data_IF_393398521952
#
_entry.id   IF_393398521952
#
_cell.length_a   1.000
_cell.length_b   1.000
_cell.length_c   1.000
_cell.angle_alpha   90.00
_cell.angle_beta   90.00
_cell.angle_gamma   90.00
#
_symmetry.space_group_name_H-M   'P 1'
#
loop_
_entity.id
_entity.type
_entity.pdbx_description
1 polymer ?
#
# COMPACT_ATOMS: atom_id res chain seq x y z
N UNK A 1 37.30 36.18 25.22
CA UNK A 1 36.44 34.58 25.23
C UNK A 1 35.63 35.41 24.19
N UNK A 2 35.91 35.04 22.64
CA UNK A 2 34.63 35.72 21.56
C UNK A 2 34.71 35.32 20.28
N UNK A 3 35.83 35.24 19.93
CA UNK A 3 36.38 34.97 18.51
C UNK A 3 36.38 33.85 18.29
N UNK A 4 36.75 32.97 19.61
CA UNK A 4 36.66 31.26 19.38
C UNK A 4 35.15 31.07 18.74
N UNK A 5 34.12 31.45 19.72
CA UNK A 5 32.92 31.09 19.57
C UNK A 5 31.75 30.82 18.57
N UNK A 6 32.73 32.11 17.52
CA UNK A 6 32.19 32.49 16.26
C UNK A 6 32.46 31.49 15.72
N UNK A 7 33.60 31.23 15.32
CA UNK A 7 34.90 30.16 14.29
C UNK A 7 34.14 28.98 14.81
N UNK A 8 33.44 28.49 15.79
CA UNK A 8 33.01 26.84 16.17
C UNK A 8 31.35 27.15 15.92
N UNK A 9 30.93 28.02 15.74
CA UNK A 9 29.67 28.60 15.02
C UNK A 9 29.73 28.25 13.79
N UNK A 10 30.37 28.62 13.10
CA UNK A 10 30.98 28.63 11.51
C UNK A 10 30.94 27.19 11.37
N UNK A 11 32.31 27.08 12.13
CA UNK A 11 32.23 25.30 11.87
C UNK A 11 31.28 24.60 11.70
N UNK A 12 30.37 24.74 12.69
CA UNK A 12 28.89 23.83 13.28
C UNK A 12 27.94 23.27 11.65
N UNK A 13 27.83 25.01 11.63
CA UNK A 13 26.94 25.11 10.13
C UNK A 13 27.53 25.12 9.01
N UNK A 14 28.73 24.67 8.79
CA UNK A 14 29.64 24.13 7.61
C UNK A 14 29.15 22.48 7.83
N UNK A 15 29.34 21.69 9.11
CA UNK A 15 29.22 20.21 9.23
C UNK A 15 27.41 19.87 9.19
N UNK A 16 27.03 20.85 9.72
CA UNK A 16 25.40 20.85 9.49
C UNK A 16 24.97 20.99 7.96
N UNK A 17 25.51 21.64 7.62
CA UNK A 17 25.40 21.95 5.72
C UNK A 17 25.74 20.83 5.35
N UNK A 18 26.96 20.17 5.40
CA UNK A 18 27.40 19.19 5.04
C UNK A 18 26.57 17.57 5.06
N UNK A 19 25.88 17.48 6.04
CA UNK A 19 24.73 16.69 6.87
C UNK A 19 24.11 16.56 6.07
N UNK A 20 23.21 17.58 5.39
CA UNK A 20 21.85 17.76 5.07
C UNK A 20 22.21 17.51 3.90
N UNK A 21 23.66 18.06 2.73
CA UNK A 21 24.17 17.91 1.65
C UNK A 21 23.76 16.74 1.10
N UNK A 22 24.37 15.20 2.27
CA UNK A 22 24.66 14.28 1.99
C UNK A 22 22.93 13.54 2.12
N UNK A 23 22.05 13.80 3.09
CA UNK A 23 20.87 13.53 3.23
C UNK A 23 20.11 13.74 2.00
N UNK A 24 20.10 14.98 1.59
CA UNK A 24 19.15 15.11 0.23
C UNK A 24 20.08 14.44 -1.33
N UNK A 25 21.72 13.92 -1.17
CA UNK A 25 21.84 13.21 -1.93
C UNK A 25 20.93 11.79 -1.85
N UNK A 26 21.03 11.32 -0.63
CA UNK A 26 20.38 10.06 -0.33
C UNK A 26 18.92 9.69 -0.59
N UNK A 27 18.45 11.25 -0.52
CA UNK A 27 17.07 10.73 -0.57
C UNK A 27 16.75 10.66 -2.43
N UNK A 28 17.34 11.67 -3.26
CA UNK A 28 17.86 12.14 -4.68
C UNK A 28 17.60 10.22 -4.96
N UNK A 29 18.64 9.83 -4.78
CA UNK A 29 19.02 8.18 -4.79
C UNK A 29 17.74 7.39 -4.97
N UNK A 30 17.32 7.58 -3.40
CA UNK A 30 15.79 6.77 -3.24
C UNK A 30 14.48 7.12 -4.05
N UNK A 31 14.59 8.53 -4.52
CA UNK A 31 13.80 9.10 -5.16
C UNK A 31 13.97 8.40 -6.51
N UNK A 32 14.75 8.50 -7.47
CA UNK A 32 15.54 8.08 -8.70
C UNK A 32 15.18 6.33 -8.28
N UNK A 33 15.51 5.75 -7.79
CA UNK A 33 15.19 4.43 -7.51
C UNK A 33 14.21 3.88 -7.36
N UNK A 34 13.05 4.23 -6.78
CA UNK A 34 11.83 3.88 -6.54
C UNK A 34 11.08 4.72 -8.12
N UNK A 35 11.13 5.79 -8.83
CA UNK A 35 10.88 5.82 -10.11
C UNK A 35 11.26 4.87 -10.84
N UNK A 36 12.64 4.31 -11.42
CA UNK A 36 12.93 2.76 -12.01
C UNK A 36 12.13 1.89 -11.46
N UNK A 37 11.90 1.77 -10.26
CA UNK A 37 10.88 0.31 -9.76
C UNK A 37 9.86 0.43 -10.19
N UNK A 38 8.64 1.41 -9.90
CA UNK A 38 7.99 1.81 -10.79
C UNK A 38 7.96 1.54 -11.91
N UNK A 39 8.63 2.09 -13.05
CA UNK A 39 8.80 2.32 -13.94
C UNK A 39 8.68 0.40 -14.80
N UNK A 40 9.46 -0.48 -14.03
CA UNK A 40 10.00 -1.90 -14.14
C UNK A 40 8.30 -2.49 -13.61
N UNK A 41 8.03 -1.94 -12.47
CA UNK A 41 6.47 -2.60 -11.82
C UNK A 41 5.56 -1.95 -13.31
N UNK A 42 5.57 -1.18 -13.54
CA UNK A 42 4.36 -0.55 -14.68
C UNK A 42 4.49 -1.62 -16.04
N UNK A 43 5.77 -1.92 -16.57
CA UNK A 43 5.80 -2.78 -17.64
C UNK A 43 5.35 -4.26 -17.59
N UNK A 44 5.78 -4.34 -16.60
CA UNK A 44 5.21 -6.17 -15.58
C UNK A 44 4.28 -6.01 -15.51
N UNK A 45 3.38 -5.07 -15.21
CA UNK A 45 1.91 -5.04 -15.51
C UNK A 45 1.32 -5.00 -16.57
N UNK A 46 2.12 -4.03 -17.51
CA UNK A 46 1.31 -3.82 -19.13
C UNK A 46 1.52 -5.28 -19.43
N UNK A 47 2.60 -6.16 -19.63
CA UNK A 47 3.11 -7.50 -20.58
C UNK A 47 1.88 -8.32 -19.31
N UNK A 48 1.66 -8.23 -18.18
CA UNK A 48 0.86 -9.29 -17.32
C UNK A 48 -0.53 -9.51 -18.22
N UNK A 49 -1.09 -7.94 -18.29
CA UNK A 49 -2.56 -7.63 -18.96
C UNK A 49 -2.65 -8.33 -20.21
N UNK A 50 -1.63 -7.66 -20.90
CA UNK A 50 -1.80 -8.32 -22.29
C UNK A 50 -1.80 -10.16 -22.56
N UNK A 51 -1.14 -10.40 -22.08
CA UNK A 51 -1.13 -11.91 -21.62
C UNK A 51 -2.03 -12.39 -21.43
N UNK A 52 -2.63 -12.22 -19.68
CA UNK A 52 -4.07 -12.41 -19.46
C UNK A 52 -4.95 -12.31 -20.81
N UNK A 53 -4.69 -11.12 -21.05
CA UNK A 53 -6.23 -10.72 -22.75
C UNK A 53 -6.31 -11.99 -23.23
N UNK A 54 -4.83 -12.79 -23.68
CA UNK A 54 -4.47 -13.46 -24.73
C UNK A 54 -4.98 -14.95 -23.98
N UNK A 55 -4.59 -15.21 -23.07
CA UNK A 55 -5.14 -16.32 -22.21
C UNK A 55 -6.65 -16.15 -21.95
N UNK A 56 -7.29 -15.10 -21.68
CA UNK A 56 -9.03 -15.06 -21.95
C UNK A 56 -9.15 -15.07 -23.04
N UNK A 57 -8.80 -14.73 -24.29
CA UNK A 57 -9.68 -15.00 -25.67
C UNK A 57 -9.54 -16.42 -26.17
N UNK A 58 -8.36 -16.92 -25.38
CA UNK A 58 -7.65 -18.61 -25.97
C UNK A 58 -9.11 -19.46 -24.96
N UNK A 59 -9.10 -19.05 -23.73
CA UNK A 59 -10.09 -19.86 -22.82
C UNK A 59 -11.88 -19.72 -23.49
N UNK A 60 -12.55 -18.47 -23.68
CA UNK A 60 -13.67 -18.24 -24.56
C UNK A 60 -13.24 -19.06 -25.72
N UNK A 61 -12.37 -19.25 -26.54
CA UNK A 61 -12.56 -20.08 -27.73
C UNK A 61 -12.90 -21.53 -28.20
N UNK A 62 -11.85 -22.02 -26.50
CA UNK A 62 -12.05 -22.85 -25.59
C UNK A 62 -13.65 -23.46 -25.45
N UNK A 63 -13.92 -22.70 -24.67
CA UNK A 63 -15.44 -22.65 -24.30
C UNK A 63 -16.44 -23.00 -25.14
N UNK A 64 -16.39 -21.96 -26.42
CA UNK A 64 -16.98 -22.35 -27.84
C UNK A 64 -17.03 -23.43 -27.99
N UNK A 65 -15.71 -24.19 -28.20
CA UNK A 65 -16.06 -25.05 -29.11
C UNK A 65 -16.42 -26.40 -28.05
N UNK A 66 -16.51 -26.38 -26.94
CA UNK A 66 -17.11 -27.48 -25.96
C UNK A 66 -18.86 -26.59 -25.27
N UNK A 67 -19.48 -25.69 -26.22
CA UNK A 67 -20.41 -25.60 -26.48
C UNK A 67 -20.79 -24.64 -25.14
N UNK A 68 -19.94 -24.08 -24.10
CA UNK A 68 -20.62 -23.06 -23.17
C UNK A 68 -20.47 -22.09 -23.64
N UNK A 69 -21.52 -21.26 -23.12
CA UNK A 69 -21.38 -19.60 -22.86
C UNK A 69 -20.18 -18.95 -22.02
N UNK A 70 -19.58 -18.83 -22.05
CA UNK A 70 -17.90 -18.71 -21.91
C UNK A 70 -18.46 -16.74 -21.41
N UNK A 71 -18.88 -16.03 -22.04
CA UNK A 71 -19.14 -14.60 -21.45
C UNK A 71 -19.89 -14.59 -20.19
N UNK A 72 -20.92 -15.65 -20.88
CA UNK A 72 -21.92 -15.69 -19.59
C UNK A 72 -21.39 -16.51 -17.74
N UNK A 73 -20.48 -17.21 -18.23
CA UNK A 73 -19.59 -17.36 -16.96
C UNK A 73 -18.87 -16.47 -16.32
N UNK A 74 -18.03 -15.73 -17.59
CA UNK A 74 -17.15 -14.49 -16.70
C UNK A 74 -18.19 -13.55 -16.21
N UNK A 75 -19.32 -13.15 -16.50
CA UNK A 75 -20.00 -12.19 -15.57
C UNK A 75 -20.60 -12.86 -14.71
N UNK A 76 -21.12 -13.84 -14.65
CA UNK A 76 -21.51 -14.48 -13.09
C UNK A 76 -20.59 -14.98 -12.50
N UNK A 77 -19.05 -15.06 -12.73
CA UNK A 77 -17.66 -14.88 -12.04
C UNK A 77 -17.12 -13.07 -10.93
N UNK A 78 -17.63 -11.82 -12.17
CA UNK A 78 -17.62 -10.73 -11.85
C UNK A 78 -18.53 -10.33 -11.15
N UNK A 79 -19.78 -11.24 -11.16
CA UNK A 79 -20.37 -10.24 -9.87
C UNK A 79 -20.33 -11.08 -8.62
N UNK A 80 -19.89 -12.34 -8.59
CA UNK A 80 -19.32 -13.46 -6.99
C UNK A 80 -18.18 -12.51 -6.45
N UNK A 81 -17.16 -11.95 -7.75
CA UNK A 81 -16.84 -10.94 -7.05
C UNK A 81 -16.79 -9.43 -6.42
N UNK A 82 -18.00 -9.10 -7.11
CA UNK A 82 -18.21 -7.66 -6.38
C UNK A 82 -18.97 -8.05 -5.15
N UNK A 83 -19.65 -9.14 -5.39
CA UNK A 83 -20.51 -9.53 -3.86
C UNK A 83 -19.55 -9.62 -2.81
N UNK A 84 -18.51 -10.06 -3.39
CA UNK A 84 -17.61 -10.90 -1.63
C UNK A 84 -17.18 -9.51 -1.41
N UNK A 85 -16.72 -8.55 -2.53
CA UNK A 85 -15.90 -6.59 -2.05
C UNK A 85 -16.74 -6.74 -1.31
N UNK A 86 -18.00 -5.96 -1.53
CA UNK A 86 -19.11 -6.03 -0.93
C UNK A 86 -19.64 -5.99 1.02
N UNK A 87 -19.49 -7.52 0.83
CA UNK A 87 -19.39 -8.21 2.00
C UNK A 87 -17.84 -7.87 3.19
N UNK A 88 -17.01 -7.55 2.38
CA UNK A 88 -15.93 -7.84 3.04
C UNK A 88 -16.00 -5.93 3.76
N UNK A 89 -16.33 -5.26 2.99
CA UNK A 89 -16.49 -3.75 3.36
C UNK A 89 -18.18 -3.81 4.54
N UNK A 90 -18.67 -4.71 4.73
CA UNK A 90 -19.60 -4.26 5.34
C UNK A 90 -19.42 -5.18 6.96
N UNK A 91 -18.47 -5.61 7.04
CA UNK A 91 -17.89 -6.64 7.89
C UNK A 91 -17.14 -5.48 8.93
N UNK A 92 -16.22 -4.24 7.42
CA UNK A 92 -15.33 -3.45 8.36
C UNK A 92 -16.17 -2.46 8.93
N UNK A 93 -17.39 -2.23 9.02
CA UNK A 93 -18.30 -1.14 9.42
C UNK A 93 -18.36 -1.61 10.93
N UNK A 94 -18.70 -2.69 11.05
CA UNK A 94 -19.29 -3.47 12.24
C UNK A 94 -18.32 -3.53 13.63
N UNK A 95 -17.40 -3.16 13.06
CA UNK A 95 -16.33 -3.65 13.83
C UNK A 95 -15.97 -2.24 14.71
N UNK A 96 -16.52 -1.21 14.82
CA UNK A 96 -16.37 -0.02 15.57
C UNK A 96 -16.73 0.37 16.40
N UNK A 97 -18.49 -0.34 16.89
CA UNK A 97 -19.33 0.07 17.76
C UNK A 97 -19.40 -1.03 19.21
N UNK A 98 -18.38 -1.45 19.61
CA UNK A 98 -18.65 -2.73 21.24
C UNK A 98 -17.64 -1.97 22.01
N UNK A 99 -17.30 -0.47 22.28
CA UNK A 99 -16.18 -0.13 23.00
C UNK A 99 -16.66 1.11 23.36
N UNK A 100 -18.48 1.17 23.85
CA UNK A 100 -18.67 2.10 24.73
C UNK A 100 -19.99 1.66 25.81
N UNK A 101 -19.78 0.72 26.08
CA UNK A 101 -20.26 0.22 27.26
C UNK A 101 -19.52 -0.39 28.51
N UNK A 102 -18.82 -0.26 29.33
CA UNK A 102 -18.29 -0.73 30.52
C UNK A 102 -17.53 0.34 31.34
N UNK A 103 -18.46 1.17 31.60
CA UNK A 103 -18.19 2.06 32.49
C UNK A 103 -18.26 1.84 33.88
N UNK A 104 -17.74 1.63 35.21
CA UNK A 104 -18.58 1.56 36.31
C UNK A 104 -19.12 0.55 36.82
N UNK A 105 -18.20 -0.57 37.94
CA UNK A 105 -18.42 -0.95 38.92
C UNK A 105 -16.90 -1.75 39.29
N UNK A 106 -16.44 -1.76 40.37
CA UNK A 106 -16.72 -1.17 41.99
C UNK A 106 -14.60 -0.94 42.23
N UNK A 107 -14.96 0.02 42.79
CA UNK A 107 -13.53 -0.04 44.20
C UNK A 107 -13.89 -0.85 44.79
N UNK A 108 -12.44 -0.75 45.65
CA UNK A 108 -12.88 -1.17 47.06
C UNK A 108 -11.96 -2.53 47.93
N UNK A 109 -10.25 -1.93 48.51
CA UNK A 109 -10.02 -2.57 49.58
C UNK A 109 -9.38 -4.18 49.35
N UNK A 110 -8.15 -4.59 49.74
CA UNK A 110 -7.79 -5.42 50.98
C UNK A 110 -6.37 -6.17 50.27
N UNK A 111 -5.83 -5.97 51.46
CA UNK A 111 -3.98 -6.24 51.85
C UNK A 111 -3.98 -8.05 51.84
N UNK A 112 -2.73 -8.24 51.60
CA UNK A 112 -1.68 -9.00 52.02
C UNK A 112 -0.35 -8.73 51.94
#
# INVERSE_FOLDING_TARGET
MGLGSTAKKIQSLSDRAEAMYKQVQKLQQRVTGLEEKAEETHETVTRMDHQLSEQRALLLALADEQGLDGEAILAEAAIDDAEREAAADADADSATNTDAASGAASGDTTAE
#
